data_IF_169616006164
#
_entry.id   IF_169616006164
#
_cell.length_a   1.000
_cell.length_b   1.000
_cell.length_c   1.000
_cell.angle_alpha   90.00
_cell.angle_beta   90.00
_cell.angle_gamma   90.00
#
_symmetry.space_group_name_H-M   'P 1'
#
loop_
_entity.id
_entity.type
_entity.pdbx_description
1 polymer ?
#
# COMPACT_ATOMS: atom_id res chain seq x y z
N UNK A 1 2.38 3.51 -6.60
CA UNK A 1 1.52 5.47 -7.25
C UNK A 1 0.23 5.25 -6.73
N UNK A 2 -0.62 6.28 -7.44
CA UNK A 2 -1.77 5.93 -7.28
C UNK A 2 -2.80 7.09 -8.65
N UNK A 3 -3.71 6.38 -8.73
CA UNK A 3 -4.28 6.87 -10.12
C UNK A 3 -4.37 8.66 -10.15
N UNK A 4 -4.37 9.20 -9.22
CA UNK A 4 -4.39 10.54 -8.65
C UNK A 4 -2.92 11.17 -9.12
N UNK A 5 -1.75 10.47 -8.78
CA UNK A 5 -0.78 11.08 -9.21
C UNK A 5 0.06 10.46 -10.13
N UNK A 6 -0.58 9.47 -11.35
CA UNK A 6 -0.25 8.86 -12.49
C UNK A 6 0.75 9.78 -13.07
N UNK A 7 1.96 9.76 -14.05
CA UNK A 7 2.69 10.84 -14.47
C UNK A 7 1.91 10.90 -16.45
N UNK A 8 1.53 10.00 -16.72
CA UNK A 8 0.37 9.84 -17.66
C UNK A 8 -0.51 10.62 -17.97
N UNK A 9 -1.42 11.03 -16.94
CA UNK A 9 -1.97 11.69 -16.64
C UNK A 9 -2.04 13.28 -15.92
N UNK A 10 -0.78 13.15 -15.31
CA UNK A 10 -0.06 14.69 -14.90
C UNK A 10 0.63 15.76 -16.70
N UNK A 11 1.27 14.56 -16.91
CA UNK A 11 2.02 15.07 -18.35
C UNK A 11 1.35 15.23 -19.44
N UNK A 12 0.06 14.49 -19.26
CA UNK A 12 -0.93 15.15 -20.98
C UNK A 12 -0.94 16.31 -20.74
N UNK A 13 -1.47 17.35 -19.56
CA UNK A 13 -2.41 18.15 -19.21
C UNK A 13 -3.58 18.73 -20.00
N UNK A 14 -4.28 17.09 -20.17
CA UNK A 14 -5.45 17.02 -20.33
C UNK A 14 -6.52 16.87 -19.73
N UNK A 15 -5.77 15.92 -18.48
CA UNK A 15 -6.67 16.07 -17.73
C UNK A 15 -6.93 16.86 -16.26
N UNK A 16 -5.91 17.48 -15.53
CA UNK A 16 -6.40 17.98 -14.70
C UNK A 16 -5.84 19.45 -15.39
N UNK A 17 -7.22 20.27 -15.00
CA UNK A 17 -7.03 22.04 -15.15
C UNK A 17 -5.51 22.35 -14.55
N UNK A 18 -5.17 23.67 -15.14
CA UNK A 18 -3.96 24.43 -14.92
C UNK A 18 -3.70 24.98 -13.17
N UNK A 19 -4.70 25.23 -12.79
CA UNK A 19 -4.98 25.24 -11.13
C UNK A 19 -4.44 24.57 -10.23
N UNK A 20 -4.86 23.11 -10.92
CA UNK A 20 -4.45 21.71 -9.99
C UNK A 20 -2.67 21.39 -10.06
N UNK A 21 -2.53 21.62 -8.66
CA UNK A 21 -0.47 21.38 -8.56
C UNK A 21 -0.31 20.58 -7.91
N UNK A 22 -0.72 20.51 -6.65
CA UNK A 22 -0.43 19.64 -5.47
C UNK A 22 -0.91 18.33 -5.75
N UNK A 23 -0.44 17.04 -4.95
CA UNK A 23 -0.89 15.87 -4.85
C UNK A 23 -2.42 15.88 -4.17
N UNK A 24 -2.65 16.83 -2.87
CA UNK A 24 -3.42 16.80 -2.78
C UNK A 24 -5.11 17.41 -3.56
N UNK A 25 -4.75 18.38 -4.07
CA UNK A 25 -5.70 18.90 -5.90
C UNK A 25 -5.56 18.28 -6.53
N UNK A 26 -4.81 17.25 -6.59
CA UNK A 26 -4.96 16.24 -7.88
C UNK A 26 -5.99 14.98 -7.27
N UNK A 27 -5.97 14.88 -5.72
CA UNK A 27 -6.83 13.75 -5.36
C UNK A 27 -8.25 14.24 -5.42
N UNK A 28 -8.22 15.41 -5.03
CA UNK A 28 -9.74 16.16 -5.12
C UNK A 28 -10.25 16.22 -6.36
N UNK A 29 -9.57 16.82 -7.43
CA UNK A 29 -10.17 17.18 -8.65
C UNK A 29 -10.62 15.25 -9.07
N UNK A 30 -9.46 14.34 -9.30
CA UNK A 30 -9.67 12.99 -9.85
C UNK A 30 -10.97 12.39 -8.90
N UNK A 31 -11.66 12.67 -7.72
CA UNK A 31 -12.68 11.95 -6.90
C UNK A 31 -13.91 12.92 -7.45
N UNK A 32 -14.09 13.99 -8.71
CA UNK A 32 -15.12 14.32 -8.92
C UNK A 32 -14.93 14.08 -10.61
N UNK A 33 -14.08 13.03 -10.95
CA UNK A 33 -14.22 12.21 -12.39
C UNK A 33 -14.38 10.54 -12.04
N UNK A 34 -13.90 10.47 -10.86
CA UNK A 34 -13.96 8.77 -10.73
C UNK A 34 -14.50 8.61 -9.49
N UNK A 35 -15.18 7.64 -9.17
CA UNK A 35 -15.40 7.18 -7.25
C UNK A 35 -14.83 5.96 -6.67
N UNK A 36 -13.68 5.47 -7.75
CA UNK A 36 -12.70 4.83 -6.93
C UNK A 36 -11.47 4.80 -7.27
N UNK A 37 -10.38 4.42 -6.39
CA UNK A 37 -8.97 4.64 -7.16
C UNK A 37 -8.41 3.56 -6.38
N UNK A 38 -7.24 2.87 -6.88
CA UNK A 38 -6.22 1.55 -6.99
C UNK A 38 -5.03 2.48 -6.52
N UNK A 39 -4.83 2.12 -4.78
CA UNK A 39 -3.40 2.82 -3.88
C UNK A 39 -2.20 1.38 -4.08
N UNK A 40 -1.43 1.86 -5.04
CA UNK A 40 -0.50 1.10 -5.60
C UNK A 40 0.90 1.52 -4.70
N UNK A 41 1.21 2.80 -4.44
CA UNK A 41 2.25 3.00 -3.57
C UNK A 41 2.37 2.51 -2.40
N UNK A 42 1.19 1.62 -1.60
CA UNK A 42 1.14 0.41 -0.46
C UNK A 42 2.02 -0.73 -0.56
N UNK A 43 2.67 -1.09 -1.89
CA UNK A 43 3.05 -2.44 -2.86
C UNK A 43 4.90 -2.15 -1.76
N UNK A 44 5.07 -0.86 -2.01
CA UNK A 44 6.52 -0.33 -1.91
C UNK A 44 6.90 0.32 -0.42
N UNK A 45 5.76 0.43 0.75
CA UNK A 45 6.14 0.80 1.80
C UNK A 45 4.90 1.18 2.84
N UNK A 46 4.45 0.75 4.13
CA UNK A 46 3.50 1.32 4.70
C UNK A 46 3.58 2.47 4.89
N UNK A 47 1.98 2.92 4.32
CA UNK A 47 1.55 4.22 4.39
C UNK A 47 1.53 4.55 6.00
N UNK A 48 1.84 6.29 6.25
CA UNK A 48 1.47 6.81 6.95
C UNK A 48 0.36 7.15 7.91
N UNK A 49 -0.73 6.73 8.94
CA UNK A 49 -1.79 6.88 9.25
C UNK A 49 -2.33 8.03 8.91
N UNK A 50 -1.30 9.51 8.98
CA UNK A 50 -2.01 10.97 8.36
C UNK A 50 -1.97 10.67 7.20
N UNK A 51 -1.26 9.93 6.13
CA UNK A 51 -2.05 10.04 4.88
C UNK A 51 -3.00 9.59 4.22
N UNK A 52 -3.40 8.50 4.88
CA UNK A 52 -5.12 7.86 5.10
C UNK A 52 -5.94 8.83 5.16
N UNK A 53 -5.55 8.77 6.77
CA UNK A 53 -6.74 10.57 6.85
C UNK A 53 -6.82 11.63 6.03
N UNK A 54 -5.67 12.09 5.99
CA UNK A 54 -5.94 13.26 4.59
C UNK A 54 -6.39 12.54 3.29
N UNK A 55 -6.56 11.46 2.74
CA UNK A 55 -7.14 10.97 2.03
C UNK A 55 -8.51 10.45 1.65
N UNK A 56 -9.12 10.31 2.88
CA UNK A 56 -10.01 9.84 3.62
C UNK A 56 -11.25 11.89 3.55
N UNK A 57 -10.17 12.04 4.49
CA UNK A 57 -10.91 13.90 4.34
C UNK A 57 -11.07 14.35 3.40
N UNK A 58 -9.98 14.16 2.16
CA UNK A 58 -9.81 14.99 1.20
C UNK A 58 -11.54 14.58 0.00
N UNK A 59 -11.70 13.53 -0.31
CA UNK A 59 -12.50 12.96 -1.05
C UNK A 59 -14.10 12.76 -0.47
N UNK A 60 -15.37 12.74 -1.48
CA UNK A 60 -16.18 12.71 -0.92
C UNK A 60 -16.68 11.31 -0.27
N UNK A 61 -18.26 11.60 0.68
CA UNK A 61 -19.00 10.49 0.67
C UNK A 61 -18.81 9.71 -0.31
N UNK A 62 -18.61 8.07 -0.34
CA UNK A 62 -19.21 6.80 -1.09
C UNK A 62 -17.35 7.42 -2.04
N UNK A 63 -16.64 7.85 -2.01
CA UNK A 63 -15.15 7.31 -2.85
C UNK A 63 -14.79 6.32 -2.07
N UNK A 64 -13.96 5.53 -2.71
CA UNK A 64 -13.44 4.35 -2.52
C UNK A 64 -11.66 4.18 -2.56
N UNK A 65 -11.18 3.66 -1.54
CA UNK A 65 -9.53 3.35 -1.93
C UNK A 65 -9.51 1.48 -2.35
N UNK A 66 -9.85 1.28 -3.21
CA UNK A 66 -8.74 -0.29 -2.72
C UNK A 66 -7.27 0.05 -2.85
N UNK A 67 -6.91 -0.89 -1.92
CA UNK A 67 -5.53 -0.61 -1.21
C UNK A 67 -4.39 -1.85 -1.51
N UNK A 68 -3.17 -1.65 -2.51
CA UNK A 68 -2.80 -2.88 -2.59
C UNK A 68 -2.07 -3.28 -1.13
N UNK A 69 -1.89 -4.62 -1.16
CA UNK A 69 -0.87 -4.83 -0.08
C UNK A 69 0.07 -4.50 -0.27
N UNK A 70 1.06 -4.92 1.18
CA UNK A 70 2.50 -4.32 1.17
C UNK A 70 3.33 -5.26 1.04
N UNK A 71 3.94 -5.25 -0.25
CA UNK A 71 4.91 -6.36 -0.59
C UNK A 71 5.16 -7.56 0.26
N UNK A 72 5.84 -6.79 1.38
CA UNK A 72 6.04 -8.23 2.31
C UNK A 72 5.04 -9.17 2.50
N UNK A 73 3.71 -8.93 2.38
CA UNK A 73 2.54 -9.60 2.76
C UNK A 73 1.97 -10.63 1.13
N UNK A 74 2.83 -10.23 0.01
CA UNK A 74 2.26 -10.97 -1.12
C UNK A 74 3.82 -12.02 -1.84
N UNK A 75 4.65 -12.42 -0.65
CA UNK A 75 5.46 -13.39 -1.47
C UNK A 75 6.65 -12.72 -2.37
N UNK A 76 6.57 -11.62 -2.11
CA UNK A 76 7.17 -10.71 -3.43
C UNK A 76 8.49 -10.39 -2.70
N UNK A 77 9.99 -10.22 -3.33
CA UNK A 77 11.22 -10.09 -2.71
C UNK A 77 11.03 -8.44 -2.34
N UNK A 78 11.14 -8.18 -1.14
CA UNK A 78 11.10 -6.80 -0.46
C UNK A 78 12.18 -6.47 -0.13
N UNK A 79 12.27 -5.01 -0.46
CA UNK A 79 13.66 -4.45 -0.09
C UNK A 79 13.29 -3.94 1.57
N UNK A 80 14.83 -4.17 1.94
CA UNK A 80 14.65 -3.80 3.38
C UNK A 80 14.33 -2.10 3.79
N UNK A 81 14.90 -1.46 2.88
CA UNK A 81 14.44 0.20 2.73
C UNK A 81 12.81 0.61 2.51
N UNK A 82 12.57 -0.41 2.50
CA UNK A 82 10.40 -0.44 1.95
C UNK A 82 9.77 -0.67 3.93
N UNK A 83 10.54 -1.00 4.60
CA UNK A 83 10.02 -2.05 5.92
C UNK A 83 10.73 -0.25 6.73
N UNK A 84 9.29 0.27 7.43
CA UNK A 84 9.72 0.91 8.83
C UNK A 84 10.66 1.02 9.13
N UNK A 85 11.44 2.30 9.98
CA UNK A 85 12.91 2.52 9.64
C UNK A 85 13.34 1.82 11.14
N UNK A 86 12.46 2.03 12.36
CA UNK A 86 12.53 0.79 13.21
C UNK A 86 12.13 -0.61 13.55
N UNK A 87 11.15 -1.25 12.47
CA UNK A 87 11.48 -2.47 12.19
C UNK A 87 12.75 -2.88 11.51
N UNK A 88 13.08 -2.10 10.40
CA UNK A 88 14.22 -2.37 9.69
C UNK A 88 15.92 -2.44 10.61
N UNK A 89 15.66 -1.72 11.81
CA UNK A 89 17.07 -1.50 12.59
C UNK A 89 16.48 -2.43 13.77
N UNK A 90 15.76 -3.10 13.61
CA UNK A 90 15.56 -4.76 14.68
C UNK A 90 15.77 -5.80 13.82
N UNK A 91 15.88 -5.84 12.33
CA UNK A 91 16.43 -7.07 11.74
C UNK A 91 17.71 -7.31 12.11
N UNK A 92 17.94 -8.90 12.28
CA UNK A 92 18.72 -9.97 12.19
C UNK A 92 19.91 -9.38 11.40
N UNK A 93 21.23 -9.63 11.94
CA UNK A 93 22.51 -8.37 10.97
C UNK A 93 22.45 -9.40 9.71
N UNK A 94 22.37 -10.54 9.90
CA UNK A 94 22.44 -11.23 8.50
C UNK A 94 21.50 -11.40 7.48
N UNK A 95 20.23 -10.52 8.00
CA UNK A 95 18.92 -10.15 7.02
C UNK A 95 19.50 -8.77 6.36
N UNK A 96 20.02 -7.61 7.29
CA UNK A 96 20.23 -6.47 6.95
C UNK A 96 21.30 -6.22 5.87
N UNK A 97 22.29 -7.42 5.77
CA UNK A 97 23.19 -7.32 4.45
C UNK A 97 22.02 -7.88 2.79
N UNK A 98 21.07 -8.13 3.09
CA UNK A 98 20.32 -8.86 1.81
C UNK A 98 19.95 -7.80 1.19
N UNK A 99 19.86 -7.59 -0.14
CA UNK A 99 19.38 -6.95 -0.98
C UNK A 99 17.88 -6.97 -1.12
N UNK A 100 17.43 -8.46 -1.01
CA UNK A 100 15.98 -8.54 -1.24
C UNK A 100 15.44 -9.58 0.42
N UNK A 101 14.01 -9.04 1.48
CA UNK A 101 13.77 -10.35 2.33
C UNK A 101 12.37 -10.31 1.83
N UNK A 102 12.22 -11.67 2.67
CA UNK A 102 11.16 -12.46 1.84
C UNK A 102 10.36 -13.39 3.71
N UNK A 103 9.15 -12.35 3.54
CA UNK A 103 8.02 -12.62 5.07
C UNK A 103 8.84 -14.33 5.29
N UNK A 104 9.05 -15.12 4.70
CA UNK A 104 9.24 -16.66 5.20
C UNK A 104 10.64 -16.83 6.41
N UNK A 105 11.56 -15.60 6.12
CA UNK A 105 12.80 -15.50 6.39
C UNK A 105 13.13 -14.19 7.85
N UNK A 106 11.76 -13.98 7.96
CA UNK A 106 11.64 -12.76 8.86
C UNK A 106 11.16 -13.25 10.26
N UNK A 107 12.07 -12.98 11.38
CA UNK A 107 11.61 -13.79 12.66
C UNK A 107 9.77 -13.01 12.92
N UNK A 108 8.72 -13.95 13.87
CA UNK A 108 7.64 -13.91 13.55
C UNK A 108 7.06 -12.27 14.15
N UNK A 109 8.23 -12.02 15.35
CA UNK A 109 7.49 -10.74 15.61
C UNK A 109 7.67 -9.72 15.23
N UNK A 110 8.64 -9.44 13.93
CA UNK A 110 8.80 -8.17 13.14
C UNK A 110 7.79 -8.45 11.93
N UNK A 111 7.19 -9.40 11.42
CA UNK A 111 6.15 -9.53 10.87
C UNK A 111 4.57 -9.29 11.22
N UNK A 112 4.86 -9.48 12.51
CA UNK A 112 3.28 -9.27 13.57
C UNK A 112 3.08 -7.43 13.54
N UNK A 113 4.47 -7.14 13.75
CA UNK A 113 4.39 -5.90 14.04
C UNK A 113 3.98 -4.91 12.50
N UNK A 114 4.43 -5.36 11.49
CA UNK A 114 4.51 -4.81 9.81
C UNK A 114 3.33 -5.06 9.81
N UNK A 115 2.32 -6.07 9.84
CA UNK A 115 1.11 -6.20 10.16
C UNK A 115 0.33 -5.68 10.96
N UNK A 116 0.10 -5.12 12.28
CA UNK A 116 -0.19 -4.11 12.74
C UNK A 116 -0.21 -2.65 12.39
N UNK A 117 1.13 -2.00 11.87
CA UNK A 117 1.43 -1.26 11.80
C UNK A 117 0.84 -0.98 9.77
N UNK A 118 0.42 -2.21 9.22
CA UNK A 118 -0.19 -1.87 8.16
C UNK A 118 -2.00 -1.70 8.16
N UNK A 119 -2.19 -2.67 9.30
CA UNK A 119 -3.69 -2.30 9.45
C UNK A 119 -4.15 -1.17 9.98
N UNK A 120 -3.11 -0.64 10.88
CA UNK A 120 -3.25 1.17 11.61
C UNK A 120 -3.27 1.78 10.58
N UNK A 121 -2.44 1.64 9.99
CA UNK A 121 -2.53 2.22 8.84
C UNK A 121 -3.70 2.67 7.50
N UNK A 122 -4.09 1.56 7.76
CA UNK A 122 -5.16 1.43 6.57
C UNK A 122 -6.36 2.01 6.76
N UNK A 123 -6.73 1.67 8.59
CA UNK A 123 -7.84 1.87 9.64
C UNK A 123 -8.58 3.19 9.07
N UNK A 124 -8.32 4.56 8.87
CA UNK A 124 -8.61 5.46 8.54
C UNK A 124 -9.81 5.44 7.60
N UNK A 125 -8.85 4.56 6.35
CA UNK A 125 -10.39 4.81 5.39
C UNK A 125 -11.51 3.43 5.57
N UNK A 126 -11.55 2.84 6.38
CA UNK A 126 -12.40 1.66 6.76
C UNK A 126 -13.54 2.46 7.64
N UNK A 127 -12.91 2.90 9.15
CA UNK A 127 -13.40 3.96 9.71
C UNK A 127 -14.66 4.58 9.40
N UNK A 128 -13.59 5.46 7.84
CA UNK A 128 -14.85 6.66 6.96
C UNK A 128 -15.70 5.99 6.22
N UNK A 129 -15.78 4.39 5.94
CA UNK A 129 -16.26 4.21 4.94
C UNK A 129 -15.82 3.92 3.99
N UNK A 130 -14.88 4.61 3.61
CA UNK A 130 -14.00 4.41 1.91
C UNK A 130 -12.82 3.47 1.75
N UNK A 131 -12.86 2.38 2.66
CA UNK A 131 -12.07 1.27 2.43
C UNK A 131 -12.78 0.19 1.14
N UNK A 132 -12.33 0.07 0.04
CA UNK A 132 -12.95 -0.54 -1.01
C UNK A 132 -12.79 -2.45 -0.73
N UNK A 133 -11.74 -2.39 -1.06
CA UNK A 133 -10.95 -3.64 -1.12
C UNK A 133 -9.28 -3.74 -0.99
N UNK A 134 -8.61 -4.83 -0.10
CA UNK A 134 -7.17 -4.32 0.05
C UNK A 134 -7.19 -5.97 -0.93
N UNK A 135 -6.38 -5.86 -1.73
CA UNK A 135 -5.96 -6.79 -3.13
C UNK A 135 -4.19 -7.15 -2.72
N UNK A 136 -4.19 -8.79 -2.62
CA UNK A 136 -2.81 -9.38 -2.66
C UNK A 136 -2.28 -9.95 -4.32
N UNK A 137 -1.58 -8.93 -4.83
CA UNK A 137 -1.26 -9.52 -5.92
C UNK A 137 -0.20 -10.33 -5.82
N UNK A 138 0.39 -11.64 -6.17
CA UNK A 138 0.86 -12.55 -6.07
C UNK A 138 2.07 -12.54 -7.03
N UNK A 139 2.92 -12.79 -6.97
CA UNK A 139 4.19 -13.34 -7.88
C UNK A 139 3.78 -14.61 -8.89
N UNK A 140 4.17 -14.48 -10.31
CA UNK A 140 3.99 -15.69 -10.94
C UNK A 140 4.25 -16.80 -10.67
N UNK A 141 5.77 -16.97 -9.99
CA UNK A 141 6.18 -18.24 -9.22
C UNK A 141 5.33 -18.61 -8.01
N UNK A 142 4.16 -18.21 -7.34
CA UNK A 142 3.41 -18.49 -6.36
C UNK A 142 2.31 -19.07 -7.27
N UNK A 143 2.39 -20.70 -6.85
CA UNK A 143 1.92 -21.74 -7.95
C UNK A 143 0.76 -21.99 -6.75
N UNK A 144 -0.28 -22.79 -7.73
CA UNK A 144 -1.18 -23.31 -6.48
C UNK A 144 -0.62 -24.57 -5.77
N UNK A 145 -0.30 -24.25 -4.88
CA UNK A 145 0.06 -25.71 -3.83
C UNK A 145 -1.02 -25.74 -2.67
N UNK A 146 -0.51 -26.41 -1.60
CA UNK A 146 -0.85 -26.36 -0.34
C UNK A 146 -0.80 -25.62 0.42
N UNK A 147 1.14 -25.16 0.68
CA UNK A 147 1.64 -24.01 1.07
C UNK A 147 0.58 -23.04 0.99
N UNK A 148 0.73 -22.93 -0.33
CA UNK A 148 0.06 -21.66 -0.75
C UNK A 148 -1.27 -21.01 -0.51
N UNK A 149 -1.88 -22.09 -0.23
CA UNK A 149 -3.31 -22.10 0.02
C UNK A 149 -2.85 -22.03 1.51
N UNK A 150 -2.46 -22.72 2.65
CA UNK A 150 -2.40 -22.50 4.03
C UNK A 150 -1.47 -21.22 4.10
N UNK A 151 -0.79 -20.06 3.15
CA UNK A 151 -1.08 -18.98 3.74
C UNK A 151 -2.04 -18.34 2.99
N UNK A 152 -2.45 -17.99 2.14
CA UNK A 152 -3.83 -17.26 1.85
C UNK A 152 -4.57 -17.17 2.77
N UNK A 153 -5.16 -18.56 3.55
CA UNK A 153 -5.78 -18.91 4.57
C UNK A 153 -5.38 -17.46 6.23
N UNK A 154 -4.13 -17.12 5.82
CA UNK A 154 -3.78 -16.58 7.04
C UNK A 154 -3.35 -15.13 6.84
N UNK A 155 -3.98 -14.54 5.36
CA UNK A 155 -4.20 -13.24 5.39
C UNK A 155 -5.22 -12.49 5.44
#
# INVERSE_FOLDING_TARGET
MAGWVDKSLIDSRLFYPMSVKTSGDRLRFYATQFSLVEVDSTYYGIPKKDSAEAWAAQTPPGFLFDVKSFSLFTNHPTKPMSLPPDIRADLPASLREKTNLYLEHLPEELVDEAWERFRAAVEPLRAAGKLGAIFFQFPPWFMPASRSLGYIEQV
#
